data_IF_757133987363
#
_entry.id   IF_757133987363
#
_cell.length_a   1.000
_cell.length_b   1.000
_cell.length_c   1.000
_cell.angle_alpha   90.00
_cell.angle_beta   90.00
_cell.angle_gamma   90.00
#
_symmetry.space_group_name_H-M   'P 1'
#
loop_
_entity.id
_entity.type
_entity.pdbx_description
1 polymer ?
#
# COMPACT_ATOMS: atom_id res chain seq x y z
N UNK A 1 14.78 11.50 13.97
CA UNK A 1 15.23 10.76 12.40
C UNK A 1 13.75 10.27 11.86
N UNK A 2 13.55 11.77 10.75
CA UNK A 2 12.06 11.65 10.28
C UNK A 2 11.95 11.16 9.22
N UNK A 3 11.19 10.12 9.52
CA UNK A 3 10.65 8.81 8.60
C UNK A 3 10.02 9.40 7.56
N UNK A 4 9.95 9.71 6.35
CA UNK A 4 9.27 10.60 5.57
C UNK A 4 8.55 9.65 5.03
N UNK A 5 7.55 9.01 5.36
CA UNK A 5 6.35 8.49 4.85
C UNK A 5 5.74 9.14 3.70
N UNK A 6 5.70 8.37 2.37
CA UNK A 6 4.91 8.83 1.57
C UNK A 6 3.02 8.72 2.24
N UNK A 7 2.50 9.57 1.60
CA UNK A 7 1.22 10.00 1.66
C UNK A 7 0.60 9.75 0.38
N UNK A 8 -0.50 8.93 0.13
CA UNK A 8 -1.31 8.81 -1.27
C UNK A 8 -2.94 9.64 -0.59
N UNK A 9 -2.94 10.50 -0.79
CA UNK A 9 -4.47 10.75 -0.29
C UNK A 9 -5.17 10.97 -1.88
N UNK A 10 -6.08 9.72 -1.91
CA UNK A 10 -7.40 9.84 -2.64
C UNK A 10 -8.56 10.36 -2.04
N UNK A 11 -9.61 11.45 -2.75
CA UNK A 11 -10.55 11.70 -2.83
C UNK A 11 -11.58 11.48 -3.81
N UNK A 12 -12.58 10.52 -3.14
CA UNK A 12 -13.68 9.93 -3.87
C UNK A 12 -14.82 11.38 -4.02
N UNK A 13 -15.38 11.75 -5.00
CA UNK A 13 -16.74 12.37 -5.11
C UNK A 13 -17.46 11.78 -5.85
N UNK A 14 -18.71 10.98 -5.36
CA UNK A 14 -19.72 10.70 -6.83
C UNK A 14 -20.63 11.77 -6.85
N UNK A 15 -20.35 12.16 -8.09
CA UNK A 15 -21.35 12.90 -8.72
C UNK A 15 -22.97 12.61 -8.70
N UNK A 16 -23.69 12.74 -8.79
CA UNK A 16 -24.73 12.22 -8.12
C UNK A 16 -25.33 11.51 -9.75
N UNK A 17 -26.49 10.37 -9.54
CA UNK A 17 -27.08 10.02 -9.95
C UNK A 17 -27.28 9.68 -11.66
N UNK A 18 -26.24 8.38 -11.80
CA UNK A 18 -25.92 7.73 -12.48
C UNK A 18 -25.50 6.50 -11.57
N UNK A 19 -25.93 5.22 -12.16
CA UNK A 19 -24.94 3.92 -11.38
C UNK A 19 -23.79 3.45 -12.36
N UNK A 20 -23.04 4.59 -11.73
CA UNK A 20 -21.18 4.58 -11.87
C UNK A 20 -21.20 3.69 -10.85
N UNK A 21 -20.60 2.29 -11.25
CA UNK A 21 -19.89 1.41 -10.34
C UNK A 21 -18.53 2.32 -10.27
N UNK A 22 -18.27 3.04 -9.21
CA UNK A 22 -17.02 3.76 -8.43
C UNK A 22 -16.17 2.57 -9.31
N UNK A 23 -15.22 2.45 -10.68
CA UNK A 23 -13.96 1.96 -11.15
C UNK A 23 -12.98 2.37 -9.78
N UNK A 24 -11.87 0.75 -10.31
CA UNK A 24 -11.03 0.49 -9.77
C UNK A 24 -10.25 2.25 -9.92
N UNK A 25 -9.71 2.66 -8.27
CA UNK A 25 -9.16 4.25 -8.13
C UNK A 25 -7.15 3.96 -8.23
N UNK A 26 -6.82 3.74 -9.38
CA UNK A 26 -5.52 3.24 -9.56
C UNK A 26 -4.47 4.77 -8.99
N UNK A 27 -3.92 4.96 -8.14
CA UNK A 27 -2.43 5.58 -7.82
C UNK A 27 -1.18 5.18 -8.69
N UNK A 28 -0.92 5.93 -9.53
CA UNK A 28 0.37 5.68 -10.61
C UNK A 28 1.16 6.81 -9.58
N UNK A 29 2.86 6.43 -9.63
CA UNK A 29 3.51 5.50 -9.02
C UNK A 29 3.98 5.88 -7.53
N UNK A 30 4.41 4.96 -6.70
CA UNK A 30 5.08 5.50 -5.71
C UNK A 30 6.35 4.78 -6.13
N UNK A 31 7.26 5.27 -5.64
CA UNK A 31 8.79 5.13 -5.62
C UNK A 31 9.35 4.65 -4.30
N UNK A 32 9.32 3.22 -3.94
CA UNK A 32 10.08 2.92 -2.66
C UNK A 32 11.38 3.20 -2.58
N UNK A 33 11.96 4.14 -1.75
CA UNK A 33 13.89 3.64 -1.72
C UNK A 33 14.56 2.64 -0.75
N UNK A 34 15.34 1.88 -0.41
CA UNK A 34 15.83 1.53 0.12
C UNK A 34 17.06 1.72 0.97
N UNK A 35 17.03 2.77 1.66
CA UNK A 35 18.74 3.27 2.71
C UNK A 35 18.98 2.31 3.50
N UNK A 36 19.82 1.49 2.97
CA UNK A 36 20.51 0.58 4.19
C UNK A 36 22.41 0.94 4.23
N UNK A 37 22.40 1.34 5.68
CA UNK A 37 23.79 1.64 5.97
C UNK A 37 24.57 0.62 6.25
N UNK A 38 23.59 -0.89 6.67
CA UNK A 38 24.44 -1.64 7.12
C UNK A 38 23.87 -3.22 7.25
N UNK A 39 24.14 -4.39 6.42
CA UNK A 39 23.58 -5.22 6.70
C UNK A 39 23.30 -6.07 7.73
N UNK A 40 24.40 -5.94 8.54
CA UNK A 40 24.35 -6.51 10.21
C UNK A 40 23.32 -6.17 11.34
N UNK A 41 22.89 -5.11 11.22
CA UNK A 41 21.90 -3.47 11.76
C UNK A 41 20.17 -4.58 11.64
N UNK A 42 20.07 -5.35 10.92
CA UNK A 42 19.05 -5.99 10.74
C UNK A 42 18.12 -6.18 9.46
N UNK A 43 17.14 -5.60 9.62
CA UNK A 43 16.47 -5.68 8.11
C UNK A 43 16.13 -4.87 7.70
N UNK A 44 16.30 -4.35 6.32
CA UNK A 44 16.51 -3.44 5.43
C UNK A 44 15.04 -3.21 5.50
N UNK A 45 14.74 -1.53 6.12
CA UNK A 45 13.30 -1.53 5.60
C UNK A 45 13.20 -0.33 4.37
N UNK A 46 12.59 -0.25 3.34
CA UNK A 46 11.71 0.50 2.76
C UNK A 46 11.23 2.03 3.16
N UNK A 47 11.08 2.37 2.57
CA UNK A 47 10.22 3.51 2.79
C UNK A 47 8.81 2.89 3.10
N UNK A 48 7.96 3.70 4.75
CA UNK A 48 6.36 3.13 4.19
C UNK A 48 5.72 3.75 3.42
N UNK A 49 4.93 3.23 3.13
CA UNK A 49 3.88 4.12 2.39
C UNK A 49 2.64 3.75 3.20
N UNK A 50 1.72 5.01 3.46
CA UNK A 50 0.23 5.39 3.47
C UNK A 50 -0.56 5.91 2.67
N UNK A 51 -1.20 5.17 2.39
CA UNK A 51 -2.51 5.02 1.45
C UNK A 51 -4.36 5.86 2.78
N UNK A 52 -4.07 6.99 2.54
CA UNK A 52 -5.40 7.48 3.06
C UNK A 52 -6.74 7.82 1.80
N UNK A 53 -7.89 7.56 2.04
CA UNK A 53 -8.89 8.19 1.69
C UNK A 53 -10.32 8.42 2.35
N UNK A 54 -10.93 9.41 1.72
CA UNK A 54 -12.58 10.00 2.68
C UNK A 54 -13.76 9.40 2.01
N UNK A 55 -13.93 8.92 2.71
CA UNK A 55 -15.69 7.96 1.88
C UNK A 55 -16.76 9.37 2.51
N UNK A 56 -17.57 9.60 1.51
CA UNK A 56 -18.53 10.74 1.62
C UNK A 56 -19.82 10.01 1.10
N UNK A 57 -20.83 10.07 2.13
CA UNK A 57 -22.14 9.37 0.71
C UNK A 57 -22.44 8.17 1.87
N UNK A 58 -22.61 8.02 2.86
CA UNK A 58 -22.95 6.74 3.63
C UNK A 58 -24.14 6.05 3.39
N UNK A 59 -25.04 5.61 1.90
CA UNK A 59 -25.99 5.07 2.07
C UNK A 59 -25.84 3.39 1.72
N UNK A 60 -24.36 3.31 0.77
CA UNK A 60 -23.94 2.25 0.48
C UNK A 60 -22.90 1.48 0.95
N UNK A 61 -23.07 0.62 1.32
CA UNK A 61 -22.29 -0.59 1.48
C UNK A 61 -21.74 -1.15 0.22
N UNK A 62 -20.20 -1.33 0.54
CA UNK A 62 -19.32 -1.98 -0.41
C UNK A 62 -18.36 -2.31 0.44
N UNK A 63 -17.94 -3.59 -0.40
CA UNK A 63 -16.37 -4.11 0.22
C UNK A 63 -15.32 -3.34 -0.55
N UNK A 64 -14.45 -3.00 0.13
CA UNK A 64 -13.11 -2.52 -0.72
C UNK A 64 -11.86 -3.34 -0.34
N UNK A 65 -10.82 -3.57 -0.70
CA UNK A 65 -9.39 -3.86 -1.18
C UNK A 65 -8.74 -3.25 -1.61
N UNK A 66 -7.31 -3.06 -0.82
CA UNK A 66 -5.90 -2.71 -2.08
C UNK A 66 -5.61 -3.70 -2.16
N UNK A 67 -5.21 -3.64 -3.55
CA UNK A 67 -4.08 -4.22 -4.25
C UNK A 67 -2.55 -3.15 -4.35
N UNK A 68 -1.04 -4.23 -4.13
CA UNK A 68 -0.13 -3.63 -4.37
C UNK A 68 0.45 -4.55 -5.49
N UNK A 69 1.16 -4.05 -6.77
CA UNK A 69 2.14 -4.88 -7.61
C UNK A 69 3.32 -3.65 -7.78
N UNK A 70 4.69 -4.98 -8.18
CA UNK A 70 5.69 -4.08 -8.99
C UNK A 70 5.65 -3.96 -10.25
N UNK A 71 6.24 -2.83 -10.62
CA UNK A 71 5.98 -2.24 -12.12
C UNK A 71 6.74 -3.05 -13.03
N UNK A 72 7.84 -3.90 -12.31
CA UNK A 72 8.90 -4.43 -12.83
C UNK A 72 9.38 -6.03 -11.90
N UNK A 73 9.53 -6.78 -12.96
CA UNK A 73 10.51 -8.33 -11.97
C UNK A 73 11.55 -8.05 -11.65
N UNK A 74 12.30 -6.99 -11.50
CA UNK A 74 13.59 -6.58 -10.52
C UNK A 74 13.52 -4.97 -10.30
N UNK A 75 14.41 -4.60 -9.46
CA UNK A 75 14.19 -3.31 -8.52
C UNK A 75 15.46 -2.14 -9.42
N UNK A 76 14.90 -1.14 -9.51
CA UNK A 76 15.60 -0.24 -10.63
C UNK A 76 17.00 0.17 -10.10
N UNK A 77 18.08 -0.08 -10.67
CA UNK A 77 19.19 0.16 -10.27
C UNK A 77 20.00 -0.81 -9.83
N UNK A 78 19.18 -1.82 -9.47
CA UNK A 78 19.54 -3.19 -8.83
C UNK A 78 19.16 -4.38 -9.70
N UNK A 79 19.41 -4.91 -10.55
CA UNK A 79 18.46 -5.39 -11.76
C UNK A 79 19.01 -7.30 -11.04
N UNK A 80 19.91 -7.23 -10.04
CA UNK A 80 20.29 -8.48 -10.17
C UNK A 80 19.34 -9.07 -8.52
N UNK A 81 18.29 -7.92 -8.15
CA UNK A 81 17.52 -7.99 -7.04
C UNK A 81 15.94 -8.17 -7.95
N UNK A 82 15.20 -9.47 -7.27
CA UNK A 82 14.11 -9.22 -7.98
C UNK A 82 13.16 -8.83 -7.05
N UNK A 83 11.99 -8.65 -7.53
CA UNK A 83 10.90 -7.82 -6.43
C UNK A 83 10.42 -8.63 -5.42
N UNK A 84 10.28 -10.19 -5.73
CA UNK A 84 9.86 -11.15 -4.82
C UNK A 84 11.05 -11.22 -3.83
N UNK A 85 12.62 -10.90 -3.84
CA UNK A 85 13.32 -10.05 -2.25
C UNK A 85 12.66 -9.14 -1.60
N UNK A 86 10.98 -8.57 -1.97
CA UNK A 86 10.60 -7.93 -0.97
C UNK A 86 9.85 -8.14 -0.54
N UNK A 87 9.30 -8.11 0.84
CA UNK A 87 8.26 -8.68 1.80
C UNK A 87 7.79 -7.30 2.05
N UNK A 88 6.11 -7.52 1.91
CA UNK A 88 5.33 -6.50 1.89
C UNK A 88 4.88 -7.28 2.74
N UNK A 89 4.25 -5.89 3.80
CA UNK A 89 3.12 -5.96 5.37
C UNK A 89 2.46 -4.68 5.63
N UNK A 90 1.17 -4.98 5.58
CA UNK A 90 0.52 -4.21 6.31
C UNK A 90 0.78 -3.70 7.53
N UNK A 91 1.04 -2.76 7.94
CA UNK A 91 0.87 -2.29 9.32
C UNK A 91 0.10 -2.23 10.53
N UNK A 92 -0.96 -1.34 9.47
CA UNK A 92 -2.40 -1.12 10.36
C UNK A 92 -3.16 -0.65 9.15
N UNK A 93 -4.27 -0.97 9.76
CA UNK A 93 -5.70 -0.26 8.75
C UNK A 93 -6.67 0.20 9.95
N UNK A 94 -6.36 1.83 9.73
CA UNK A 94 -7.67 2.72 10.81
C UNK A 94 -8.64 3.81 10.41
N UNK A 95 -9.76 3.90 10.78
CA UNK A 95 -10.68 4.29 10.29
C UNK A 95 -11.77 5.38 11.37
N UNK A 96 -11.39 6.29 10.69
CA UNK A 96 -12.37 6.94 11.51
C UNK A 96 -13.66 7.64 11.61
N UNK A 97 -14.29 7.40 11.82
CA UNK A 97 -15.73 8.16 11.61
C UNK A 97 -16.69 8.05 12.49
N UNK A 98 -17.65 9.22 13.25
CA UNK A 98 -18.17 9.64 14.60
C UNK A 98 -19.52 8.43 14.69
N UNK A 99 -19.55 7.50 14.05
CA UNK A 99 -20.99 7.19 13.86
C UNK A 99 -20.94 5.18 14.34
N UNK A 100 -21.47 4.51 14.60
CA UNK A 100 -21.89 3.37 15.41
C UNK A 100 -21.95 2.58 13.54
N UNK A 101 -21.02 1.73 13.64
CA UNK A 101 -20.97 1.05 12.20
C UNK A 101 -20.19 1.65 11.44
N UNK A 102 -19.51 2.53 11.47
CA UNK A 102 -18.01 3.08 10.95
C UNK A 102 -17.09 2.10 9.95
N UNK A 103 -17.40 1.41 9.34
CA UNK A 103 -16.65 0.42 8.24
C UNK A 103 -16.52 -0.56 9.28
N UNK A 104 -15.30 -1.31 8.30
CA UNK A 104 -14.26 -2.35 8.93
C UNK A 104 -13.31 -2.28 8.13
N UNK A 105 -11.84 -2.79 8.74
CA UNK A 105 -10.72 -3.20 7.72
C UNK A 105 -9.65 -3.33 8.13
N UNK A 106 -8.75 -5.01 7.60
CA UNK A 106 -8.12 -5.48 8.28
C UNK A 106 -6.58 -5.91 7.32
N UNK A 107 -5.67 -5.84 7.77
CA UNK A 107 -4.55 -6.14 7.48
C UNK A 107 -4.48 -7.61 6.67
N UNK A 108 -3.77 -7.92 5.24
CA UNK A 108 -3.75 -9.44 5.04
C UNK A 108 -2.47 -10.11 5.42
N UNK A 109 -2.23 -11.34 5.34
CA UNK A 109 -1.29 -12.08 5.88
C UNK A 109 0.13 -11.33 4.78
N UNK A 110 1.60 -10.56 5.18
CA UNK A 110 2.52 -10.35 4.12
C UNK A 110 3.17 -11.56 3.42
N UNK A 111 3.23 -11.35 2.32
CA UNK A 111 3.71 -11.94 1.02
C UNK A 111 4.78 -11.26 0.82
N UNK A 112 5.57 -12.16 -0.83
CA UNK A 112 6.28 -11.76 -1.23
C UNK A 112 5.64 -11.17 -2.45
N UNK A 113 6.83 -9.75 -2.76
CA UNK A 113 5.74 -8.83 -3.64
C UNK A 113 6.59 -9.29 -5.02
N UNK A 114 5.15 -9.43 -6.50
CA UNK A 114 5.30 -9.65 -7.92
C UNK A 114 4.68 -9.04 -8.39
N UNK A 115 4.55 -8.44 -9.67
CA UNK A 115 4.37 -8.29 -10.78
C UNK A 115 3.08 -8.24 -11.07
N UNK A 116 2.00 -9.21 -10.10
CA UNK A 116 0.93 -9.45 -10.19
C UNK A 116 -0.01 -8.62 -8.83
N UNK A 117 -1.09 -8.12 -9.53
CA UNK A 117 -2.12 -7.72 -8.12
C UNK A 117 -2.21 -8.68 -7.11
N UNK A 118 -1.30 -8.13 -5.45
CA UNK A 118 -1.91 -9.45 -4.46
C UNK A 118 -2.42 -7.92 -3.34
N UNK A 119 -3.30 -8.62 -3.04
CA UNK A 119 -3.82 -7.98 -1.87
C UNK A 119 -3.28 -7.91 -0.56
N UNK A 120 -3.36 -6.51 -0.32
CA UNK A 120 -2.59 -6.28 1.02
C UNK A 120 -3.36 -5.22 2.40
N UNK A 121 -4.66 -5.21 1.87
CA UNK A 121 -5.90 -4.70 2.76
C UNK A 121 -7.09 -4.88 2.34
N UNK A 122 -8.02 -5.14 2.85
CA UNK A 122 -9.26 -5.13 2.68
C UNK A 122 -10.62 -4.64 3.80
N UNK A 123 -11.31 -4.83 3.69
CA UNK A 123 -12.26 -4.42 4.91
C UNK A 123 -13.71 -4.09 3.61
N UNK A 124 -14.58 -3.63 4.76
CA UNK A 124 -15.72 -3.05 4.29
C UNK A 124 -16.04 -1.76 4.91
N UNK A 125 -16.80 -0.85 3.70
CA UNK A 125 -17.89 0.47 4.13
C UNK A 125 -19.18 0.51 4.34
N UNK A 126 -19.09 1.32 4.99
CA UNK A 126 -20.72 1.15 5.63
C UNK A 126 -21.35 2.28 5.65
N UNK A 127 -22.47 2.66 6.30
CA UNK A 127 -23.14 4.04 6.60
C UNK A 127 -22.71 5.37 6.63
N UNK A 128 -21.67 5.42 6.78
CA UNK A 128 -21.48 6.70 7.07
C UNK A 128 -20.46 7.06 6.77
N UNK A 129 -20.06 8.76 6.48
CA UNK A 129 -18.42 9.44 6.33
C UNK A 129 -17.34 8.93 7.12
N UNK A 130 -16.54 8.32 6.36
CA UNK A 130 -15.07 8.22 7.50
C UNK A 130 -14.06 8.55 6.25
N UNK A 131 -12.52 8.30 7.00
CA UNK A 131 -11.31 8.84 6.91
C UNK A 131 -11.31 6.91 7.27
N UNK A 132 -9.95 6.57 6.00
CA UNK A 132 -9.44 5.26 5.93
C UNK A 132 -8.13 5.47 5.90
N UNK A 133 -7.33 4.92 6.39
CA UNK A 133 -6.13 5.58 6.53
C UNK A 133 -5.07 3.59 6.43
N UNK A 134 -4.26 3.51 5.35
CA UNK A 134 -3.36 2.15 5.68
C UNK A 134 -2.59 2.25 5.60
N UNK A 135 -2.06 2.01 6.52
CA UNK A 135 -0.08 2.27 6.52
C UNK A 135 0.44 0.43 6.10
N UNK A 136 1.24 1.07 5.18
CA UNK A 136 2.07 -0.40 4.21
C UNK A 136 3.53 -0.50 4.65
N UNK A 137 4.34 -1.58 5.77
CA UNK A 137 5.61 -1.52 5.07
C UNK A 137 6.36 -2.36 4.38
N UNK A 138 7.51 -2.02 3.75
CA UNK A 138 8.29 -2.95 3.10
C UNK A 138 9.62 -3.55 3.60
N UNK A 139 10.03 -4.42 3.25
CA UNK A 139 11.36 -5.04 3.59
C UNK A 139 12.28 -5.71 2.78
N UNK A 140 13.25 -6.20 2.82
CA UNK A 140 14.09 -7.26 2.40
C UNK A 140 13.75 -8.62 2.97
N UNK A 141 13.75 -9.50 2.07
CA UNK A 141 14.17 -10.90 2.89
C UNK A 141 15.36 -10.90 2.89
N UNK A 142 15.57 -11.89 4.02
CA UNK A 142 17.55 -12.38 4.87
C UNK A 142 18.45 -12.43 3.72
N UNK A 143 18.16 -12.82 2.44
CA UNK A 143 19.26 -13.64 1.81
C UNK A 143 19.60 -12.29 0.75
N UNK A 144 18.82 -11.26 0.36
CA UNK A 144 18.98 -9.75 -0.01
C UNK A 144 19.32 -8.64 0.48
N UNK A 145 19.81 -8.72 1.69
CA UNK A 145 19.75 -7.51 2.94
C UNK A 145 21.46 -7.32 2.40
N UNK A 146 22.24 -8.11 2.47
CA UNK A 146 23.50 -7.49 1.95
C UNK A 146 23.48 -6.59 0.58
N UNK A 147 22.66 -7.15 -0.87
CA UNK A 147 23.01 -6.63 -1.90
C UNK A 147 22.19 -5.27 -1.79
N UNK A 148 21.12 -5.50 -0.83
CA UNK A 148 20.36 -3.87 -0.80
C UNK A 148 20.84 -3.22 -0.23
N UNK A 149 21.66 -3.49 0.85
CA UNK A 149 22.83 -2.59 1.95
C UNK A 149 23.88 -1.68 0.80
N UNK A 150 24.73 -2.72 0.12
CA UNK A 150 25.70 -2.23 -0.88
C UNK A 150 25.28 -1.54 -1.95
N UNK A 151 24.13 -1.68 -2.87
CA UNK A 151 23.26 -0.80 -3.41
C UNK A 151 22.06 0.31 -2.76
N UNK A 152 22.45 1.62 -2.10
CA UNK A 152 21.37 2.46 -1.47
C UNK A 152 20.97 2.92 -2.77
N UNK A 153 20.78 2.64 -3.67
CA UNK A 153 20.41 3.40 -5.16
C UNK A 153 19.10 2.72 -5.66
N UNK A 154 18.93 1.18 -5.01
CA UNK A 154 17.70 0.71 -5.75
C UNK A 154 16.44 1.38 -5.10
N UNK A 155 15.80 1.18 -6.06
CA UNK A 155 14.32 1.64 -6.37
C UNK A 155 13.39 0.80 -6.74
N UNK A 156 12.18 0.87 -6.10
CA UNK A 156 11.13 -0.03 -6.64
C UNK A 156 9.78 0.50 -7.11
N UNK A 157 9.37 0.53 -8.25
CA UNK A 157 8.41 0.90 -8.78
C UNK A 157 6.95 0.32 -8.05
N UNK A 158 6.09 1.27 -7.66
CA UNK A 158 4.81 0.18 -7.53
C UNK A 158 3.44 0.95 -8.21
N UNK A 159 2.52 0.16 -8.25
CA UNK A 159 1.26 1.00 -8.88
C UNK A 159 0.40 0.10 -6.87
N UNK A 160 -0.48 0.98 -6.79
CA UNK A 160 -1.60 0.28 -5.78
C UNK A 160 -2.81 0.90 -6.66
N UNK A 161 -3.88 0.01 -6.48
CA UNK A 161 -4.91 -0.20 -7.23
C UNK A 161 -6.11 -0.17 -5.28
N UNK A 162 -6.71 0.68 -5.56
CA UNK A 162 -8.20 0.41 -4.40
C UNK A 162 -9.45 0.47 -5.41
N UNK A 163 -9.60 -1.02 -5.11
CA UNK A 163 -10.91 -1.89 -5.23
C UNK A 163 -12.14 -1.24 -4.55
N UNK A 164 -13.28 -0.90 -5.10
CA UNK A 164 -14.72 -0.77 -4.17
C UNK A 164 -15.71 -2.25 -5.55
N UNK A 165 -16.07 -3.21 -4.37
CA UNK A 165 -17.01 -3.79 -4.84
C UNK A 165 -18.16 -4.06 -4.12
#
# INVERSE_FOLDING_TARGET
>A
MQSTGRTITVFLAAAGLLCAALGPISVIPATVTFQSSDPDAGAVAGTPVTISWHYTDGWHKSSWSIRVRANSSTLTNCRAIPASAIRVSCQSVTIRGGAPGTGSGACSPPFQLGTVDQQVAGGLQQQHDADYTVNIIFSFQDSWRYQGAVNPACALELTYTVFFE
#
